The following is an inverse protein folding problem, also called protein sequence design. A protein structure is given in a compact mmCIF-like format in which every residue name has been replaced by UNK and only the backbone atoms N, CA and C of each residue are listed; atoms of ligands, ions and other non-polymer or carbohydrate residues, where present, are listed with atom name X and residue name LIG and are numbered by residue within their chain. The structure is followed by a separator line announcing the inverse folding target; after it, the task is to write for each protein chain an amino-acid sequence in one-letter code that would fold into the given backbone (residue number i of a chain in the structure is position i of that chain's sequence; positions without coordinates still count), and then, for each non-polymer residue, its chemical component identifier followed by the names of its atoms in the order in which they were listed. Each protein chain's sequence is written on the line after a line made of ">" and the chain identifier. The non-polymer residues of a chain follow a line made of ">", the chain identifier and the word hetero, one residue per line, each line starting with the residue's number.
data_IF_822597100130
#
_entry.id   IF_822597100130
#
_cell.length_a   1.000
_cell.length_b   1.000
_cell.length_c   1.000
_cell.angle_alpha   90.00
_cell.angle_beta   90.00
_cell.angle_gamma   90.00
#
_symmetry.space_group_name_H-M   'P 1'
#
loop_
_entity.id
_entity.type
_entity.pdbx_description
1 polymer ?
#
# COMPACT_ATOMS: atom_id res chain seq x y z
N UNK A 1 10.62 -43.58 1.90
CA UNK A 1 9.93 -42.38 2.27
C UNK A 1 10.16 -40.94 1.76
N UNK A 2 9.17 -40.99 0.81
CA UNK A 2 8.86 -39.98 -0.11
C UNK A 2 8.26 -38.94 0.48
N UNK A 3 9.01 -37.84 -0.24
CA UNK A 3 9.05 -36.02 0.20
C UNK A 3 9.03 -35.46 -0.77
N UNK A 4 8.17 -35.82 -1.73
CA UNK A 4 7.89 -34.55 -2.88
C UNK A 4 7.38 -33.11 -1.71
N UNK A 5 8.44 -32.47 -1.80
CA UNK A 5 7.69 -30.80 -1.26
C UNK A 5 7.08 -30.82 -2.40
N UNK A 6 6.11 -30.42 -2.62
CA UNK A 6 5.71 -29.29 -4.20
C UNK A 6 6.03 -28.01 -4.08
N UNK A 7 7.34 -28.23 -4.98
CA UNK A 7 7.32 -26.51 -4.95
C UNK A 7 6.87 -25.95 -6.01
N UNK A 8 5.73 -25.09 -5.43
CA UNK A 8 4.91 -24.24 -6.65
C UNK A 8 6.12 -23.44 -7.30
N UNK A 9 6.27 -23.96 -8.72
CA UNK A 9 6.83 -22.13 -9.30
C UNK A 9 6.54 -21.32 -8.92
N UNK A 10 7.50 -20.04 -8.17
CA UNK A 10 7.02 -18.81 -8.62
C UNK A 10 6.65 -18.03 -9.71
N UNK A 11 5.05 -17.58 -10.35
CA UNK A 11 5.17 -16.83 -11.37
C UNK A 11 6.05 -15.49 -10.68
N UNK A 12 7.18 -15.06 -10.62
CA UNK A 12 8.02 -14.44 -10.74
C UNK A 12 7.62 -13.69 -12.21
N UNK A 13 7.66 -14.33 -12.93
CA UNK A 13 8.33 -13.88 -14.41
C UNK A 13 6.91 -14.26 -15.48
N UNK A 14 6.06 -13.30 -16.23
CA UNK A 14 5.26 -13.50 -17.01
C UNK A 14 5.94 -13.24 -18.23
N UNK A 15 5.18 -14.13 -19.39
CA UNK A 15 6.04 -14.31 -20.75
C UNK A 15 5.06 -13.05 -21.65
N UNK A 16 3.71 -13.02 -21.28
CA UNK A 16 2.62 -12.19 -21.94
C UNK A 16 1.76 -11.64 -21.10
N UNK A 17 1.23 -10.38 -21.05
CA UNK A 17 0.20 -9.48 -20.24
C UNK A 17 -0.76 -9.42 -21.43
N UNK A 18 -1.88 -9.33 -20.75
CA UNK A 18 -3.28 -8.85 -21.31
C UNK A 18 -3.53 -7.45 -19.89
N UNK A 19 -4.25 -6.24 -21.49
CA UNK A 19 -4.70 -5.30 -20.40
C UNK A 19 -5.88 -5.55 -19.31
N UNK A 20 -6.31 -5.23 -18.34
CA UNK A 20 -7.40 -5.22 -17.77
C UNK A 20 -8.00 -3.95 -17.88
N UNK A 21 -7.38 -2.60 -17.79
CA UNK A 21 -7.64 -1.51 -17.32
C UNK A 21 -6.68 0.07 -18.10
N UNK A 22 -7.15 0.40 -18.53
CA UNK A 22 -6.87 1.72 -18.69
C UNK A 22 -7.10 2.85 -17.75
N UNK A 23 -6.83 3.77 -16.64
CA UNK A 23 -6.92 4.88 -16.16
C UNK A 23 -6.37 5.99 -16.39
N UNK A 24 -6.91 7.00 -16.28
CA UNK A 24 -7.13 8.54 -16.48
C UNK A 24 -7.58 9.49 -15.68
N UNK A 25 -7.62 10.89 -15.76
CA UNK A 25 -7.93 11.72 -15.07
C UNK A 25 -7.93 11.97 -13.48
N UNK A 26 -9.20 12.46 -12.98
CA UNK A 26 -9.50 13.10 -11.39
C UNK A 26 -10.33 12.12 -10.57
N UNK A 27 -10.98 10.76 -11.03
CA UNK A 27 -11.87 10.02 -10.86
C UNK A 27 -11.05 8.92 -9.63
N UNK A 28 -11.46 8.94 -8.24
CA UNK A 28 -10.67 8.12 -7.69
C UNK A 28 -10.98 6.18 -8.18
N UNK A 29 -9.70 5.62 -8.97
CA UNK A 29 -10.87 4.62 -9.55
C UNK A 29 -11.33 3.26 -8.42
N UNK A 30 -12.02 2.43 -8.73
CA UNK A 30 -12.79 1.08 -8.00
C UNK A 30 -11.47 0.51 -7.95
N UNK A 31 -11.33 -0.49 -6.74
CA UNK A 31 -9.95 -1.40 -6.53
C UNK A 31 -10.22 -2.14 -7.94
N UNK A 32 -8.82 -2.70 -8.41
CA UNK A 32 -8.92 -3.94 -9.43
C UNK A 32 -7.88 -4.89 -8.66
N UNK A 33 -8.13 -6.14 -9.29
CA UNK A 33 -8.06 -6.91 -8.77
C UNK A 33 -7.94 -8.24 -9.64
N UNK A 34 -6.64 -8.57 -10.25
CA UNK A 34 -5.99 -9.34 -11.32
C UNK A 34 -6.60 -11.04 -11.04
N UNK A 35 -6.66 -11.65 -11.87
CA UNK A 35 -6.69 -13.31 -11.97
C UNK A 35 -5.75 -13.79 -11.95
N UNK A 36 -4.52 -13.37 -11.48
CA UNK A 36 -3.25 -14.20 -12.15
C UNK A 36 -2.10 -13.10 -11.06
N UNK A 37 -0.96 -13.56 -11.57
CA UNK A 37 -0.04 -12.88 -11.17
C UNK A 37 1.04 -13.76 -12.02
N UNK A 38 2.28 -12.59 -12.20
CA UNK A 38 2.19 -11.00 -11.77
C UNK A 38 1.55 -10.23 -12.33
N UNK A 39 0.86 -9.02 -11.66
CA UNK A 39 0.75 -7.91 -11.81
C UNK A 39 1.56 -6.70 -12.74
N UNK A 40 1.42 -6.35 -13.83
CA UNK A 40 2.45 -4.89 -14.44
C UNK A 40 1.34 -3.45 -14.73
N UNK A 41 1.89 -2.68 -14.03
CA UNK A 41 1.47 -1.07 -13.61
C UNK A 41 2.47 -0.55 -14.32
N UNK A 42 1.92 -0.19 -15.46
CA UNK A 42 2.82 0.84 -16.67
C UNK A 42 2.16 2.33 -16.38
N UNK A 43 2.80 3.57 -16.20
CA UNK A 43 2.44 4.81 -15.74
C UNK A 43 3.05 5.48 -17.29
N UNK A 44 2.51 6.71 -18.27
CA UNK A 44 2.60 6.94 -19.24
C UNK A 44 2.55 8.40 -18.82
N UNK A 45 2.81 9.81 -19.25
CA UNK A 45 2.83 10.78 -19.16
C UNK A 45 3.31 11.56 -20.95
N UNK A 46 1.85 12.51 -21.49
CA UNK A 46 2.93 13.43 -22.03
C UNK A 46 3.67 14.33 -22.06
N UNK A 47 4.26 15.11 -22.64
CA UNK A 47 4.78 16.60 -22.97
C UNK A 47 4.36 17.81 -21.70
N UNK A 48 2.79 17.47 -21.56
CA UNK A 48 2.41 18.98 -20.63
C UNK A 48 1.47 18.01 -19.68
N UNK A 49 0.44 18.60 -19.64
CA UNK A 49 -0.37 19.23 -17.60
C UNK A 49 -0.16 18.48 -17.05
N UNK A 50 0.76 18.61 -15.42
CA UNK A 50 1.23 17.37 -14.64
C UNK A 50 -0.06 17.97 -13.57
N UNK A 51 -0.33 16.89 -12.85
CA UNK A 51 -0.84 16.97 -11.91
C UNK A 51 -0.82 16.00 -10.62
N UNK A 52 -1.28 16.09 -9.45
CA UNK A 52 -0.56 15.13 -8.55
C UNK A 52 -0.41 13.37 -8.30
N UNK A 53 -0.63 13.02 -9.82
CA UNK A 53 -0.18 11.37 -9.65
C UNK A 53 -1.23 10.83 -9.14
N UNK A 54 -1.03 9.63 -8.59
CA UNK A 54 -1.46 8.48 -7.85
C UNK A 54 -0.43 7.75 -6.94
N UNK A 55 -1.48 7.00 -6.18
CA UNK A 55 -0.93 6.53 -4.71
C UNK A 55 -2.00 5.35 -4.40
N UNK A 56 -1.23 4.20 -4.86
CA UNK A 56 -1.93 2.62 -4.37
C UNK A 56 -1.32 1.87 -3.91
N UNK A 57 -1.84 1.45 -2.94
CA UNK A 57 -1.71 0.10 -2.42
C UNK A 57 -1.80 -1.63 -2.96
N UNK A 58 -0.30 -2.19 -3.03
CA UNK A 58 -0.70 -3.47 -3.78
C UNK A 58 -0.69 -4.35 -2.80
N UNK A 59 -1.12 -5.92 -2.72
CA UNK A 59 -1.77 -6.61 -1.97
C UNK A 59 -2.32 -7.74 -2.62
N UNK A 60 -2.16 -9.05 -1.86
CA UNK A 60 -3.00 -10.49 -2.14
C UNK A 60 -4.59 -9.84 -1.98
N UNK A 61 -5.43 -10.97 -2.66
CA UNK A 61 -6.50 -10.00 -2.72
C UNK A 61 -7.41 -9.83 -1.28
N UNK A 62 -7.02 -9.44 -0.41
CA UNK A 62 -7.88 -8.62 0.63
C UNK A 62 -6.86 -7.38 0.96
N UNK A 63 -7.99 -6.37 1.48
CA UNK A 63 -7.56 -4.89 1.46
C UNK A 63 -6.35 -5.11 2.49
N UNK A 64 -5.51 -3.73 2.52
CA UNK A 64 -4.55 -3.26 3.47
C UNK A 64 -5.82 -3.03 4.33
N UNK A 65 -5.70 -3.01 5.85
CA UNK A 65 -6.48 -2.81 6.64
C UNK A 65 -6.66 -0.84 6.85
N UNK A 66 -7.32 -0.19 6.99
CA UNK A 66 -7.33 1.21 7.93
C UNK A 66 -7.81 1.23 9.36
N UNK A 67 -7.14 1.95 9.59
CA UNK A 67 -7.08 2.31 11.19
C UNK A 67 -7.50 2.96 11.83
N UNK A 68 -8.72 3.29 12.08
CA UNK A 68 -9.85 4.73 11.91
C UNK A 68 -9.40 5.08 13.97
N UNK A 69 -9.60 6.50 13.77
CA UNK A 69 -8.82 6.65 15.39
C UNK A 69 -8.21 5.93 16.20
N UNK A 70 -8.26 6.55 17.53
CA UNK A 70 -7.47 5.98 18.62
C UNK A 70 -7.15 4.42 18.64
N UNK A 71 -5.92 4.03 18.82
CA UNK A 71 -5.76 2.72 18.96
C UNK A 71 -4.85 2.40 20.27
N UNK A 72 -4.76 3.56 21.03
CA UNK A 72 -4.04 3.28 22.43
C UNK A 72 -3.23 2.71 22.71
N UNK A 73 -2.22 2.49 21.21
CA UNK A 73 -0.58 2.04 21.04
C UNK A 73 -0.60 0.42 20.99
N UNK A 74 -2.20 -0.14 20.80
CA UNK A 74 -1.91 -1.49 20.14
C UNK A 74 -1.08 -1.25 18.87
N UNK A 75 -0.09 -2.57 18.62
CA UNK A 75 0.86 -2.64 17.57
C UNK A 75 0.33 -3.12 16.15
N UNK A 76 0.09 -2.00 15.37
CA UNK A 76 -0.17 -2.18 13.87
C UNK A 76 0.67 -3.45 13.34
N UNK A 77 0.32 -4.68 12.59
CA UNK A 77 1.41 -5.40 12.35
C UNK A 77 1.36 -5.80 10.65
N UNK A 78 0.21 -5.38 9.96
CA UNK A 78 0.23 -5.12 9.02
C UNK A 78 1.66 -4.72 8.29
N UNK A 79 1.64 -5.49 6.98
CA UNK A 79 2.95 -4.81 6.22
C UNK A 79 3.16 -3.62 5.46
N UNK A 80 1.59 -3.49 5.45
CA UNK A 80 0.87 -2.01 4.72
C UNK A 80 -0.17 -1.70 5.02
N UNK A 81 -0.78 -0.12 5.30
CA UNK A 81 -1.69 0.05 5.86
C UNK A 81 -2.18 1.74 5.89
N UNK A 82 -3.61 2.13 6.23
CA UNK A 82 -3.72 3.53 6.49
C UNK A 82 -3.74 3.83 8.09
N UNK A 83 -3.48 4.73 8.38
CA UNK A 83 -4.15 5.60 9.99
C UNK A 83 -4.60 7.05 9.63
N UNK A 84 -5.92 7.14 10.10
CA UNK A 84 -6.21 8.10 10.17
C UNK A 84 -7.37 8.97 11.56
N UNK A 85 -7.23 10.03 12.02
CA UNK A 85 -7.78 10.94 13.45
C UNK A 85 -8.78 10.05 13.69
N UNK A 86 -9.59 9.72 12.52
CA UNK A 86 -11.09 9.15 12.61
C UNK A 86 -11.97 10.22 12.63
N UNK A 87 -11.54 10.98 12.48
CA UNK A 87 -13.19 11.93 12.43
C UNK A 87 -13.20 12.22 10.72
N UNK A 88 -12.94 11.30 9.66
CA UNK A 88 -13.30 11.62 8.42
C UNK A 88 -13.82 12.65 7.58
N UNK A 89 -15.40 12.84 7.35
CA UNK A 89 -15.51 14.25 6.72
C UNK A 89 -15.37 15.10 8.10
N UNK A 90 -15.88 14.85 8.94
CA UNK A 90 -15.73 15.83 10.09
C UNK A 90 -14.32 16.48 10.59
N UNK A 91 -14.61 17.42 11.70
CA UNK A 91 -12.96 17.96 12.33
C UNK A 91 -12.91 17.13 13.17
N UNK A 92 -12.00 16.88 13.59
CA UNK A 92 -11.63 16.04 14.80
C UNK A 92 -11.81 16.72 16.19
N UNK A 93 -11.92 15.96 17.55
CA UNK A 93 -12.53 16.76 18.20
C UNK A 93 -11.65 17.02 19.59
N UNK A 94 -12.22 18.18 20.21
CA UNK A 94 -11.01 18.87 21.04
C UNK A 94 -10.41 18.23 22.29
N UNK A 95 -8.92 18.27 23.24
CA UNK A 95 -8.90 17.33 23.90
C UNK A 95 -8.51 15.64 23.59
N UNK A 96 -8.09 15.33 22.43
CA UNK A 96 -7.86 14.03 21.66
C UNK A 96 -6.08 13.96 21.98
N UNK A 97 -6.08 12.29 22.31
CA UNK A 97 -4.84 12.44 22.89
C UNK A 97 -5.02 10.79 22.10
N UNK A 98 -4.52 10.52 20.92
CA UNK A 98 -4.22 9.08 19.67
C UNK A 98 -3.17 8.91 19.75
N UNK A 99 -3.16 7.32 19.81
CA UNK A 99 -1.35 6.86 19.62
C UNK A 99 -1.58 6.12 18.60
N UNK A 100 -0.89 5.56 17.50
CA UNK A 100 -0.53 4.76 17.05
C UNK A 100 0.92 3.79 16.74
N UNK A 101 1.24 2.51 17.20
CA UNK A 101 2.29 2.22 16.95
C UNK A 101 2.52 1.20 15.73
N UNK A 102 2.98 1.45 14.83
CA UNK A 102 3.64 1.00 13.50
C UNK A 102 4.62 -0.11 13.65
N UNK A 103 4.32 -1.42 13.56
CA UNK A 103 5.45 -2.30 14.13
C UNK A 103 5.34 -3.63 12.46
N UNK A 104 4.85 -3.45 11.59
CA UNK A 104 4.94 -4.69 10.56
C UNK A 104 5.91 -6.00 11.08
N UNK A 105 5.27 -6.80 10.78
CA UNK A 105 6.08 -7.92 11.02
C UNK A 105 7.03 -8.10 9.87
N UNK A 106 8.78 -8.21 10.47
CA UNK A 106 9.45 -8.43 9.51
C UNK A 106 10.43 -7.30 8.80
N UNK A 107 9.74 -6.86 9.15
CA UNK A 107 10.26 -5.06 8.53
C UNK A 107 11.54 -5.10 9.17
N UNK A 108 12.39 -4.16 8.27
CA UNK A 108 13.43 -3.71 8.25
C UNK A 108 13.17 -1.83 8.23
N UNK A 109 12.74 -1.45 7.75
CA UNK A 109 12.35 -0.01 7.61
C UNK A 109 10.89 -0.09 7.77
N UNK A 110 10.32 1.73 7.96
CA UNK A 110 9.25 1.81 7.95
C UNK A 110 8.90 3.48 7.12
N UNK A 111 8.41 3.61 6.47
CA UNK A 111 7.69 4.62 5.86
C UNK A 111 6.06 5.11 6.06
N UNK A 112 5.72 6.14 6.42
CA UNK A 112 4.54 6.55 6.81
C UNK A 112 4.94 8.40 6.15
N UNK A 113 3.36 8.06 4.71
CA UNK A 113 3.23 9.01 3.92
C UNK A 113 2.37 9.47 4.14
N UNK A 114 2.14 11.03 4.76
CA UNK A 114 0.99 11.84 5.14
C UNK A 114 -0.18 11.96 3.67
N UNK A 115 -1.40 11.58 3.40
CA UNK A 115 -1.89 11.98 2.30
C UNK A 115 -3.20 13.48 2.57
N UNK A 116 -3.20 13.53 3.66
CA UNK A 116 -3.76 14.59 4.00
C UNK A 116 -3.46 15.59 5.91
N UNK A 117 -2.70 16.28 5.93
CA UNK A 117 -2.65 17.05 7.01
C UNK A 117 -3.47 18.39 7.03
N UNK A 118 -3.84 18.94 8.71
CA UNK A 118 -4.77 19.97 8.36
C UNK A 118 -5.23 20.18 9.94
N UNK A 119 -3.98 20.97 10.60
CA UNK A 119 -4.46 20.69 12.01
C UNK A 119 -4.44 22.12 12.31
N UNK A 120 -4.48 22.53 13.85
CA UNK A 120 -4.17 23.69 14.82
C UNK A 120 -3.01 24.29 14.52
N UNK A 121 -2.79 25.36 13.75
CA UNK A 121 -1.11 25.77 13.79
C UNK A 121 -0.39 25.82 15.16
N UNK A 122 0.80 25.05 15.35
CA UNK A 122 0.86 25.37 16.36
C UNK A 122 0.54 25.11 18.30
N UNK A 123 -1.31 24.59 18.09
CA UNK A 123 -1.34 23.64 19.06
C UNK A 123 -1.83 22.64 19.09
N UNK A 124 -2.00 21.88 18.10
CA UNK A 124 -2.49 20.34 17.95
C UNK A 124 -1.81 19.78 16.89
N UNK A 125 -0.99 18.83 17.40
CA UNK A 125 0.57 18.25 17.21
C UNK A 125 0.66 17.15 17.00
N UNK A 126 0.33 16.35 15.84
CA UNK A 126 0.95 15.40 14.81
C UNK A 126 2.29 15.13 15.34
N UNK A 127 2.91 14.38 16.15
CA UNK A 127 3.85 14.03 16.17
C UNK A 127 4.64 12.41 15.70
N UNK A 128 5.93 12.30 14.93
CA UNK A 128 6.34 11.23 14.60
C UNK A 128 7.00 10.26 14.94
N UNK A 129 7.18 9.66 15.76
CA UNK A 129 8.23 9.02 16.41
C UNK A 129 9.29 7.86 15.64
N UNK A 130 9.99 8.14 15.25
CA UNK A 130 11.41 6.99 14.95
C UNK A 130 11.49 6.12 15.93
N UNK A 131 11.75 4.81 15.93
CA UNK A 131 11.50 4.23 17.33
C UNK A 131 12.55 2.50 16.98
N UNK A 132 13.21 2.83 18.20
CA UNK A 132 14.35 1.34 18.12
C UNK A 132 13.34 -0.27 18.19
N UNK A 133 12.11 0.18 18.55
CA UNK A 133 11.27 -0.81 19.01
C UNK A 133 9.70 -0.51 18.97
N UNK A 134 8.80 -1.30 19.56
CA UNK A 134 7.45 -1.10 19.41
C UNK A 134 7.59 -0.44 20.72
N UNK A 135 7.96 -0.52 21.90
CA UNK A 135 7.54 0.14 23.07
C UNK A 135 8.02 1.70 23.09
N UNK A 136 8.94 2.16 22.06
CA UNK A 136 9.28 3.39 21.47
C UNK A 136 9.48 3.90 22.89
N UNK A 137 10.15 3.45 23.80
CA UNK A 137 10.64 4.11 25.67
C UNK A 137 11.47 5.06 24.94
N UNK A 138 12.54 5.46 23.96
CA UNK A 138 13.29 6.26 23.86
C UNK A 138 13.63 6.24 22.23
N UNK A 139 13.24 7.06 21.74
CA UNK A 139 12.82 7.63 20.02
C UNK A 139 14.07 7.79 19.69
N UNK A 140 14.61 7.64 17.88
CA UNK A 140 15.62 7.55 17.69
C UNK A 140 15.63 9.36 17.22
N UNK A 141 14.48 9.66 16.11
CA UNK A 141 13.84 10.99 15.94
C UNK A 141 12.37 11.28 16.33
N UNK A 142 12.40 12.49 16.42
CA UNK A 142 11.02 13.10 16.12
C UNK A 142 10.50 14.06 15.25
N UNK A 143 9.61 14.07 14.91
CA UNK A 143 8.87 15.14 14.06
C UNK A 143 7.52 15.70 14.83
N UNK A 144 7.32 16.72 14.84
CA UNK A 144 6.30 17.44 15.37
C UNK A 144 5.78 18.05 14.23
N UNK A 145 4.53 17.86 13.44
CA UNK A 145 3.52 18.03 12.43
C UNK A 145 2.51 19.19 12.81
N UNK A 146 2.77 20.59 12.31
CA UNK A 146 0.94 20.98 13.00
C UNK A 146 0.84 22.05 11.55
N UNK A 147 -0.36 22.83 11.66
CA UNK A 147 -0.98 23.55 10.84
C UNK A 147 -1.37 22.87 9.45
N UNK A 148 -1.51 23.46 8.42
CA UNK A 148 -1.67 22.95 6.78
C UNK A 148 -0.73 22.77 5.93
N UNK A 149 -0.31 21.61 5.50
CA UNK A 149 0.56 20.84 4.47
C UNK A 149 0.21 20.87 3.23
N UNK A 150 0.26 22.09 2.55
CA UNK A 150 -0.05 21.54 0.84
C UNK A 150 0.27 20.29 0.50
N UNK A 151 1.67 20.41 0.52
CA UNK A 151 2.85 18.84 0.22
C UNK A 151 2.66 18.18 1.61
N UNK A 152 2.13 17.15 1.44
CA UNK A 152 2.32 16.34 2.88
C UNK A 152 3.41 15.67 3.58
N UNK A 153 4.08 15.73 4.40
CA UNK A 153 5.42 15.19 4.54
C UNK A 153 5.14 13.17 4.54
N UNK A 154 7.03 12.76 4.63
CA UNK A 154 7.23 11.46 4.49
C UNK A 154 8.09 11.20 5.10
N UNK A 155 7.95 10.55 6.19
CA UNK A 155 8.70 10.02 7.23
C UNK A 155 9.09 8.48 6.96
N UNK A 156 10.50 8.07 7.37
CA UNK A 156 10.95 6.69 7.01
C UNK A 156 11.97 6.65 8.45
N UNK A 157 11.61 5.78 9.42
CA UNK A 157 12.17 4.75 10.55
C UNK A 157 13.03 3.89 9.42
N UNK A 158 14.20 4.13 9.85
CA UNK A 158 15.45 3.03 9.73
C UNK A 158 15.61 1.73 10.45
N UNK A 159 14.27 1.88 11.56
CA UNK A 159 13.55 0.76 11.71
C UNK A 159 12.38 -0.11 11.26
N UNK A 160 11.87 -1.20 11.97
CA UNK A 160 10.86 -1.36 11.96
C UNK A 160 9.47 -1.24 12.60
N UNK A 161 10.06 -0.06 13.00
CA UNK A 161 9.33 0.38 14.48
C UNK A 161 9.12 2.05 14.21
N UNK A 162 7.80 2.48 14.39
CA UNK A 162 7.65 4.02 13.94
C UNK A 162 6.16 4.12 15.23
N UNK A 163 6.01 5.26 15.97
CA UNK A 163 5.09 5.76 16.81
C UNK A 163 4.46 7.19 15.89
N UNK A 164 3.20 7.22 16.44
CA UNK A 164 2.58 8.48 15.56
C UNK A 164 1.86 8.79 17.00
N UNK A 165 1.30 9.86 17.03
CA UNK A 165 0.71 10.69 18.46
C UNK A 165 0.30 12.12 17.95
N UNK A 166 -1.07 11.90 18.05
CA UNK A 166 -1.87 13.16 17.70
C UNK A 166 -2.42 13.45 19.16
N UNK A 167 -2.64 14.57 19.30
CA UNK A 167 -2.81 15.49 20.88
C UNK A 167 -3.30 16.84 19.74
N UNK A 168 -5.00 17.03 20.92
CA UNK A 168 -5.52 18.49 20.21
C UNK A 168 -5.89 18.90 21.76
N UNK A 169 -5.87 20.21 21.67
CA UNK A 169 -6.57 20.98 22.98
C UNK A 169 -7.96 20.90 23.08
N UNK A 170 -8.63 22.11 23.70
CA UNK A 170 -9.73 22.49 24.07
C UNK A 170 -10.18 23.23 23.09
N UNK A 171 -10.07 24.10 22.18
CA UNK A 171 -10.47 24.65 21.11
C UNK A 171 -9.69 24.61 19.26
N UNK A 172 -10.29 25.20 18.37
CA UNK A 172 -9.89 25.31 17.18
C UNK A 172 -9.81 23.91 16.45
N UNK A 173 -10.99 22.97 15.85
CA UNK A 173 -10.59 22.18 15.30
C UNK A 173 -10.79 22.34 13.92
N UNK A 174 -9.92 21.60 13.15
CA UNK A 174 -9.74 21.11 11.85
C UNK A 174 -9.92 19.52 10.84
N UNK A 175 -10.25 19.46 9.69
CA UNK A 175 -10.12 18.65 9.47
C UNK A 175 -9.14 17.31 9.59
N UNK A 176 -7.96 17.18 10.35
CA UNK A 176 -6.84 15.97 10.84
C UNK A 176 -6.24 15.43 10.07
N UNK A 177 -6.04 14.53 9.72
CA UNK A 177 -4.92 13.63 9.05
C UNK A 177 -5.42 12.65 8.39
N UNK A 178 -4.60 11.98 7.18
CA UNK A 178 -5.19 10.70 6.42
C UNK A 178 -3.66 10.18 6.39
N UNK A 179 -2.90 9.07 6.80
CA UNK A 179 -1.50 8.78 6.33
C UNK A 179 -1.72 7.14 5.68
N UNK A 180 -0.69 6.83 5.15
CA UNK A 180 -0.36 5.38 4.31
C UNK A 180 0.84 5.07 5.07
N UNK A 181 1.26 3.73 5.23
CA UNK A 181 2.45 3.20 5.86
C UNK A 181 3.05 2.32 5.17
N UNK A 182 4.12 1.67 5.10
CA UNK A 182 4.33 0.59 4.21
C UNK A 182 5.77 0.13 5.00
N UNK A 183 5.87 -1.63 5.55
CA UNK A 183 7.64 -2.04 5.73
C UNK A 183 7.98 -1.35 4.43
N UNK A 184 9.15 -1.22 4.65
CA UNK A 184 10.38 -0.61 3.69
C UNK A 184 9.70 0.29 3.00
N UNK A 185 9.94 0.55 1.70
CA UNK A 185 9.50 2.06 1.34
C UNK A 185 8.59 2.22 0.44
N UNK A 186 7.96 3.24 0.02
CA UNK A 186 6.58 3.38 -1.17
C UNK A 186 7.70 3.28 -2.52
N UNK A 187 7.46 2.47 -3.41
CA UNK A 187 8.05 1.93 -4.59
C UNK A 187 7.61 3.08 -5.60
N UNK A 188 8.23 4.06 -5.91
CA UNK A 188 8.15 5.14 -6.38
C UNK A 188 8.65 4.64 -8.20
N UNK A 189 8.18 5.88 -8.83
CA UNK A 189 8.61 5.40 -10.54
C UNK A 189 10.12 5.59 -10.72
N UNK A 190 10.50 4.20 -10.53
CA UNK A 190 11.62 3.78 -10.43
C UNK A 190 11.97 3.44 -11.95
N UNK A 191 13.32 4.18 -12.83
CA UNK A 191 13.21 3.47 -14.41
C UNK A 191 13.77 1.79 -14.44
N UNK A 192 12.50 0.61 -14.64
CA UNK A 192 12.50 -0.60 -15.01
C UNK A 192 12.19 -1.96 -14.02
N UNK A 193 11.26 -2.36 -14.39
CA UNK A 193 11.51 -3.75 -14.60
C UNK A 193 11.74 -4.98 -13.54
N UNK A 194 11.85 -4.52 -12.79
CA UNK A 194 12.33 -4.94 -10.96
C UNK A 194 11.00 -6.01 -10.80
N UNK A 195 10.96 -6.76 -10.44
CA UNK A 195 9.55 -7.36 -9.70
C UNK A 195 10.08 -7.84 -8.34
N UNK A 196 8.64 -7.17 -7.80
CA UNK A 196 8.38 -6.96 -6.06
C UNK A 196 7.46 -7.45 -6.03
N UNK A 197 8.25 -9.20 -4.72
CA UNK A 197 7.36 -10.19 -4.05
C UNK A 197 7.22 -9.55 -3.13
N UNK A 198 7.05 -8.36 -2.59
CA UNK A 198 6.73 -8.13 -0.71
C UNK A 198 5.69 -8.31 -0.89
N UNK A 199 4.74 -9.04 0.54
CA UNK A 199 3.25 -9.36 0.52
C UNK A 199 2.14 -7.99 0.37
N UNK A 200 2.43 -7.18 0.67
CA UNK A 200 1.96 -5.83 0.46
C UNK A 200 2.56 -4.80 0.23
N UNK A 201 2.29 -3.74 -0.29
CA UNK A 201 3.59 -2.13 -0.05
C UNK A 201 2.26 -1.37 -0.82
N UNK A 202 3.04 -0.27 -1.48
CA UNK A 202 2.47 1.35 -1.76
C UNK A 202 3.17 1.26 -3.52
N UNK A 203 2.85 1.85 -4.58
CA UNK A 203 3.33 2.19 -5.57
C UNK A 203 3.06 3.38 -5.61
N UNK A 204 3.30 4.18 -6.44
CA UNK A 204 3.05 5.91 -6.17
C UNK A 204 4.46 6.73 -7.66
N UNK A 205 3.83 7.30 -8.56
CA UNK A 205 4.45 7.79 -9.26
C UNK A 205 5.17 9.09 -9.17
N UNK A 206 5.39 9.43 -7.70
CA UNK A 206 6.34 10.64 -6.99
C UNK A 206 5.46 11.01 -5.87
N UNK A 207 6.13 11.53 -5.08
CA UNK A 207 5.79 12.35 -3.79
C UNK A 207 5.54 13.87 -4.38
N UNK A 208 4.86 13.87 -4.78
CA UNK A 208 3.68 15.20 -5.66
C UNK A 208 3.82 15.09 -7.36
N UNK A 209 3.61 16.02 -7.82
CA UNK A 209 3.39 16.09 -9.38
C UNK A 209 4.39 15.48 -10.64
N UNK A 210 3.75 14.52 -10.73
CA UNK A 210 5.02 13.54 -12.28
C UNK A 210 5.36 14.60 -13.14
N UNK A 211 6.40 14.25 -13.40
CA UNK A 211 7.00 14.51 -14.73
C UNK A 211 6.35 14.60 -15.70
N UNK A 212 6.70 15.23 -17.02
CA UNK A 212 6.60 15.25 -18.16
C UNK A 212 7.56 14.08 -19.05
N UNK A 213 6.47 12.96 -19.79
CA UNK A 213 7.46 11.88 -20.57
C UNK A 213 8.12 10.75 -19.50
N UNK A 214 7.34 10.74 -18.23
CA UNK A 214 7.36 9.35 -17.42
C UNK A 214 6.79 8.93 -18.01
N UNK A 215 8.13 7.22 -17.57
CA UNK A 215 7.40 6.35 -18.44
C UNK A 215 7.83 5.15 -16.77
N UNK A 216 6.76 4.37 -16.38
CA UNK A 216 6.70 3.91 -15.35
C UNK A 216 6.32 2.54 -14.99
N UNK A 217 7.13 1.69 -14.58
CA UNK A 217 6.78 0.15 -14.41
C UNK A 217 6.81 -0.68 -13.27
N UNK A 218 6.07 -1.02 -13.12
CA UNK A 218 5.96 -2.18 -11.65
C UNK A 218 5.65 -3.22 -11.92
N UNK A 219 6.19 -4.09 -11.30
CA UNK A 219 5.68 -5.71 -11.52
C UNK A 219 5.66 -6.30 -10.40
N UNK A 220 4.27 -6.39 -9.84
CA UNK A 220 3.99 -6.82 -8.31
C UNK A 220 3.86 -8.21 -8.60
N UNK A 221 4.63 -9.12 -7.40
CA UNK A 221 4.27 -10.60 -7.41
C UNK A 221 4.60 -11.03 -6.20
N UNK A 222 3.21 -10.91 -5.22
CA UNK A 222 3.09 -10.76 -3.93
C UNK A 222 3.47 -12.13 -3.40
N UNK A 223 4.54 -12.49 -2.82
CA UNK A 223 4.86 -14.02 -2.23
C UNK A 223 3.92 -14.94 -2.11
N UNK A 224 3.73 -16.02 -2.42
CA UNK A 224 2.38 -16.82 -2.29
C UNK A 224 1.26 -16.02 -2.66
N UNK A 225 1.26 -15.62 -3.19
CA UNK A 225 -0.28 -15.05 -3.73
C UNK A 225 -0.68 -15.68 -5.26
N UNK A 226 -1.93 -15.75 -5.58
CA UNK A 226 -2.45 -16.04 -6.95
C UNK A 226 -2.94 -14.98 -7.86
N UNK A 227 -3.34 -14.32 -7.16
CA UNK A 227 -4.28 -13.00 -7.49
C UNK A 227 -3.18 -11.29 -6.72
N UNK A 228 -3.44 -10.40 -7.43
CA UNK A 228 -3.08 -9.29 -6.93
C UNK A 228 -4.06 -8.21 -7.17
N UNK A 229 -4.38 -7.42 -5.85
CA UNK A 229 -5.39 -6.58 -5.75
C UNK A 229 -4.73 -5.09 -5.50
N UNK A 230 -4.59 -4.14 -6.56
CA UNK A 230 -4.82 -2.47 -6.38
C UNK A 230 -5.85 -1.97 -6.05
N UNK A 231 -5.90 -1.33 -4.80
CA UNK A 231 -6.26 -0.52 -4.19
C UNK A 231 -5.65 1.24 -4.21
N UNK A 232 -6.49 2.12 -5.09
CA UNK A 232 -6.02 3.79 -4.98
C UNK A 232 -6.80 4.37 -3.74
N UNK A 233 -5.54 5.26 -3.30
CA UNK A 233 -5.97 6.52 -2.31
C UNK A 233 -6.18 7.42 -2.56
N UNK A 234 -5.28 7.62 -3.87
CA UNK A 234 -5.20 9.08 -4.49
C UNK A 234 -5.50 8.56 -5.57
N UNK A 235 -5.74 9.55 -6.92
CA UNK A 235 -5.62 9.80 -8.86
C UNK A 235 -6.19 10.67 -8.97
N UNK A 236 -4.86 11.71 -9.41
CA UNK A 236 -4.88 12.47 -10.37
C UNK A 236 -3.99 13.22 -11.26
N UNK A 237 -4.63 12.31 -12.75
CA UNK A 237 -3.75 12.22 -13.95
C UNK A 237 -4.77 13.35 -15.16
N UNK A 238 -3.71 13.58 -16.07
CA UNK A 238 -3.99 14.28 -16.96
C UNK A 238 -4.91 13.11 -18.04
N UNK A 239 -6.55 14.15 -18.27
CA UNK A 239 -7.68 13.34 -18.56
C UNK A 239 -7.36 12.92 -20.48
N UNK A 240 -7.43 11.72 -20.55
CA UNK A 240 -6.90 11.65 -21.96
C UNK A 240 -5.53 11.40 -22.30
N UNK A 241 -4.37 11.95 -21.87
CA UNK A 241 -3.49 11.91 -22.02
C UNK A 241 -1.95 11.50 -21.32
N UNK A 242 -2.39 11.26 -19.82
CA UNK A 242 -1.60 10.48 -19.13
C UNK A 242 -2.23 8.84 -18.50
N UNK A 243 -1.95 8.53 -18.86
CA UNK A 243 -2.42 6.99 -18.35
C UNK A 243 -1.83 5.69 -17.41
N UNK A 244 -2.69 5.63 -16.39
CA UNK A 244 -1.87 4.41 -15.75
C UNK A 244 -2.45 2.91 -16.42
N UNK A 245 -2.03 2.47 -17.32
CA UNK A 245 -2.53 0.68 -17.62
C UNK A 245 -2.42 -0.61 -16.81
N UNK A 246 -3.19 -0.81 -16.03
CA UNK A 246 -3.26 -2.00 -15.79
C UNK A 246 -2.93 -3.85 -16.02
N UNK A 247 -2.43 -4.48 -15.93
CA UNK A 247 -2.19 -5.35 -17.03
C UNK A 247 -1.89 -6.72 -16.25
N UNK A 248 -2.53 -8.15 -16.39
CA UNK A 248 -2.42 -9.43 -15.78
C UNK A 248 -1.64 -10.03 -16.48
N UNK A 249 -0.62 -11.39 -15.41
CA UNK A 249 -0.42 -12.24 -16.56
C UNK A 249 -1.19 -13.44 -17.31
N UNK A 250 -0.89 -12.86 -18.82
CA UNK A 250 -2.08 -13.70 -19.15
C UNK A 250 -1.26 -15.34 -19.33
N UNK A 251 -0.32 -15.95 -18.94
CA UNK A 251 0.17 -17.61 -19.37
C UNK A 251 0.05 -17.75 -17.67
N UNK A 252 -0.99 -17.05 -16.68
CA UNK A 252 -1.10 -17.62 -15.75
C UNK A 252 -2.41 -18.40 -15.90
N UNK A 253 -1.93 -19.68 -15.65
CA UNK A 253 -3.07 -20.95 -15.21
C UNK A 253 -3.51 -20.63 -14.00
N UNK A 254 -5.34 -20.47 -13.91
CA UNK A 254 -5.90 -20.44 -12.40
C UNK A 254 -5.90 -22.37 -11.72
N UNK A 255 -4.49 -22.50 -11.39
CA UNK A 255 -4.84 -23.81 -10.80
C UNK A 255 -5.33 -23.57 -9.19
N UNK A 256 -6.96 -23.97 -9.32
CA UNK A 256 -7.50 -24.52 -8.32
C UNK A 256 -8.83 -24.32 -8.48
N UNK A 257 -9.77 -24.06 -9.52
CA UNK A 257 -11.30 -24.80 -9.36
C UNK A 257 -11.19 -26.52 -9.21
N UNK A 258 -10.72 -26.75 -8.42
CA UNK A 258 -10.97 -28.29 -8.15
C UNK A 258 -10.63 -28.89 -6.45
N UNK A 259 -11.07 -28.54 -5.81
CA UNK A 259 -11.05 -28.99 -4.58
C UNK A 259 -12.77 -29.84 -3.77
N UNK A 260 -13.35 -30.52 -4.91
CA UNK A 260 -14.38 -31.12 -4.48
C UNK A 260 -13.87 -32.93 -5.13
N UNK A 261 -13.17 -33.45 -4.59
CA UNK A 261 -12.68 -34.75 -4.53
C UNK A 261 -13.67 -35.66 -4.58
N UNK A 262 -14.06 -36.56 -6.07
CA UNK A 262 -14.78 -37.31 -6.12
C UNK A 262 -13.81 -39.00 -5.82
N UNK A 263 -14.23 -39.52 -4.77
CA UNK A 263 -13.69 -40.94 -4.74
C UNK A 263 -13.87 -41.89 -5.84
N UNK A 264 -12.08 -42.36 -6.04
CA UNK A 264 -12.19 -43.35 -6.94
C UNK A 264 -12.17 -44.55 -6.30
N UNK A 265 -12.60 -45.34 -6.18
CA UNK A 265 -13.10 -47.30 -6.10
C UNK A 265 -12.27 -47.56 -7.02
N UNK A 266 -10.72 -48.06 -6.01
CA UNK A 266 -9.97 -49.02 -6.36
C UNK A 266 -11.18 -50.64 -7.17
N UNK A 267 -10.77 -50.84 -8.19
CA UNK A 267 -11.41 -52.23 -8.51
C UNK A 267 -9.86 -53.05 -8.53
N UNK A 268 -10.16 -53.99 -7.84
CA UNK A 268 -8.86 -55.22 -7.71
C UNK A 268 -9.33 -56.27 -8.65
N UNK A 269 -8.07 -56.63 -9.14
CA UNK A 269 -8.31 -57.74 -10.52
C UNK A 269 -6.41 -58.43 -9.68
N UNK A 270 -6.72 -59.31 -9.25
CA UNK A 270 -6.01 -60.26 -8.84
C UNK A 270 -6.67 -61.82 -9.86
N UNK A 271 -5.59 -62.22 -10.42
CA UNK A 271 -5.59 -63.64 -11.09
C UNK A 271 -4.49 -64.42 -10.83
N UNK A 272 -4.43 -65.66 -9.91
CA UNK A 272 -3.15 -66.49 -9.65
C UNK A 272 -4.41 -67.45 -8.70
#
# INVERSE_FOLDING_TARGET
>A
TRGEGDAFPSPTTCSSYSLLSTLHGDSLPPPITTATTPLKATFTSDNSVRRQGFLAFFSPPSSPPTVTGCQNGAPLTAYAGSITDGSGASNYPNDANCQWVIAPEGASSVTLKFTSLVTEGGWDIVKVDTCPDAECASPLSTQRLSGYYSSPPTVTSSTGFMRVTFTSDGSVRREGFDAVYTGGSVLECEDGGLVHEQAMGIISDGDGRYSNFDYCEWHLAPAGAWSVRLEFVEFHTEENYDFLDIEQCADGTPERRGLLGGERRREGHFVG
#
